data_IF_514039122842
#
_entry.id   IF_514039122842
#
_cell.length_a   1.000
_cell.length_b   1.000
_cell.length_c   1.000
_cell.angle_alpha   90.00
_cell.angle_beta   90.00
_cell.angle_gamma   90.00
#
_symmetry.space_group_name_H-M   'P 1'
#
loop_
_entity.id
_entity.type
_entity.pdbx_description
1 polymer ?
#
# COMPACT_ATOMS: atom_id res chain seq x y z
N UNK A 1 16.53 -1.16 -5.73
CA UNK A 1 16.65 -3.35 -5.47
C UNK A 1 15.76 -3.36 -7.09
N UNK A 2 16.34 -4.14 -7.50
CA UNK A 2 15.46 -4.55 -8.81
C UNK A 2 14.09 -5.71 -8.48
N UNK A 3 13.28 -5.54 -8.89
CA UNK A 3 11.83 -6.10 -8.50
C UNK A 3 12.30 -7.62 -8.59
N UNK A 4 12.73 -7.75 -9.78
CA UNK A 4 13.26 -9.28 -10.18
C UNK A 4 13.42 -10.07 -9.41
N UNK A 5 15.19 -9.11 -8.84
CA UNK A 5 15.77 -10.46 -8.08
C UNK A 5 14.80 -10.56 -6.53
N UNK A 6 13.87 -9.87 -6.15
CA UNK A 6 13.22 -10.01 -5.15
C UNK A 6 12.28 -11.06 -5.22
N UNK A 7 11.24 -11.48 -6.11
CA UNK A 7 10.12 -11.87 -6.43
C UNK A 7 11.30 -13.57 -6.63
N UNK A 8 12.44 -13.70 -6.88
CA UNK A 8 12.89 -14.90 -7.01
C UNK A 8 13.48 -15.34 -5.60
N UNK A 9 13.61 -14.46 -4.83
CA UNK A 9 13.93 -14.85 -3.17
C UNK A 9 12.41 -14.91 -3.05
N UNK A 10 11.81 -14.57 -2.90
CA UNK A 10 10.28 -14.41 -2.36
C UNK A 10 9.84 -15.69 -2.73
N UNK A 11 9.63 -16.10 -3.79
CA UNK A 11 9.67 -17.17 -4.38
C UNK A 11 9.78 -18.45 -3.60
N UNK A 12 11.31 -18.46 -3.20
CA UNK A 12 12.20 -19.77 -2.60
C UNK A 12 11.49 -19.51 -1.44
N UNK A 13 11.98 -18.59 -0.70
CA UNK A 13 10.63 -18.25 0.75
C UNK A 13 9.64 -18.94 0.83
N UNK A 14 8.43 -18.61 0.16
CA UNK A 14 7.41 -18.86 -0.03
C UNK A 14 6.87 -19.70 -1.36
N UNK A 15 7.16 -20.58 -1.40
CA UNK A 15 6.91 -21.55 -2.64
C UNK A 15 5.53 -22.16 -2.92
N UNK A 16 5.04 -21.81 -1.42
CA UNK A 16 3.54 -22.39 -1.60
C UNK A 16 2.35 -21.56 -2.00
N UNK A 17 2.87 -20.25 -1.60
CA UNK A 17 1.85 -18.99 -1.82
C UNK A 17 2.37 -18.44 -3.18
N UNK A 18 3.16 -18.36 -3.52
CA UNK A 18 3.90 -17.67 -4.79
C UNK A 18 3.90 -18.34 -6.06
N UNK A 19 4.63 -19.61 -6.27
CA UNK A 19 5.52 -20.50 -6.69
C UNK A 19 4.20 -21.55 -7.63
N UNK A 20 4.06 -22.11 -6.58
CA UNK A 20 3.08 -23.59 -6.68
C UNK A 20 1.75 -23.51 -7.05
N UNK A 21 1.59 -24.12 -8.47
CA UNK A 21 0.30 -23.97 -9.41
C UNK A 21 -0.82 -23.21 -8.76
N UNK A 22 -0.91 -22.11 -8.26
CA UNK A 22 -2.06 -21.41 -8.14
C UNK A 22 -2.81 -21.53 -6.98
N UNK A 23 -2.53 -22.51 -5.73
CA UNK A 23 -2.82 -23.22 -4.49
C UNK A 23 -2.05 -22.47 -3.57
N UNK A 24 -3.19 -21.98 -2.25
CA UNK A 24 -2.28 -21.50 -1.23
C UNK A 24 -3.02 -22.74 -0.50
N UNK A 25 -1.54 -23.25 -0.11
CA UNK A 25 -1.43 -24.02 1.23
C UNK A 25 -1.19 -23.77 2.33
N UNK A 26 -0.69 -22.04 2.44
CA UNK A 26 -0.49 -21.56 3.65
C UNK A 26 -2.06 -21.39 4.54
N UNK A 27 -2.53 -21.99 5.66
CA UNK A 27 -3.18 -22.05 6.54
C UNK A 27 -3.87 -20.88 7.15
N UNK A 28 -3.13 -19.72 6.74
CA UNK A 28 -3.59 -18.45 6.72
C UNK A 28 -3.74 -17.63 5.79
N UNK A 29 -3.97 -18.19 5.19
CA UNK A 29 -4.76 -17.50 4.06
C UNK A 29 -6.10 -18.62 3.15
N UNK A 30 -7.00 -18.08 3.49
CA UNK A 30 -8.28 -18.71 2.82
C UNK A 30 -9.21 -18.39 1.39
N UNK A 31 -8.89 -18.89 0.50
CA UNK A 31 -9.71 -18.54 -0.82
C UNK A 31 -10.84 -18.86 -0.95
N UNK A 32 -11.94 -18.56 0.00
CA UNK A 32 -13.18 -19.16 -0.26
C UNK A 32 -14.01 -18.21 -0.80
N UNK A 33 -13.43 -17.22 -1.49
CA UNK A 33 -14.16 -16.73 -2.17
C UNK A 33 -14.27 -16.69 -3.60
N UNK A 34 -14.97 -16.19 -4.33
CA UNK A 34 -14.88 -16.20 -5.71
C UNK A 34 -14.11 -15.21 -6.95
N UNK A 35 -13.61 -13.91 -6.02
CA UNK A 35 -13.05 -13.02 -6.44
C UNK A 35 -11.19 -13.67 -6.47
N UNK A 36 -11.02 -14.10 -4.62
CA UNK A 36 -9.97 -15.20 -4.55
C UNK A 36 -9.51 -16.24 -5.67
N UNK A 37 -10.48 -17.05 -6.27
CA UNK A 37 -10.71 -17.91 -7.18
C UNK A 37 -10.14 -17.56 -8.29
N UNK A 38 -10.79 -16.29 -8.95
CA UNK A 38 -10.22 -15.51 -10.33
C UNK A 38 -8.71 -15.03 -10.11
N UNK A 39 -8.00 -14.50 -8.54
CA UNK A 39 -6.45 -14.23 -8.43
C UNK A 39 -5.88 -15.48 -8.80
N UNK A 40 -6.59 -16.79 -8.67
CA UNK A 40 -5.81 -17.79 -8.53
C UNK A 40 -5.28 -18.10 -9.49
N UNK A 41 -6.74 -18.39 -10.71
CA UNK A 41 -6.99 -18.65 -11.81
C UNK A 41 -5.49 -17.61 -12.73
N UNK A 42 -5.43 -16.51 -12.33
CA UNK A 42 -4.92 -15.38 -13.13
C UNK A 42 -3.70 -15.58 -12.89
N UNK A 43 -3.16 -16.09 -11.30
CA UNK A 43 -1.92 -16.49 -11.12
C UNK A 43 -1.38 -17.92 -11.92
N UNK A 44 -2.13 -18.37 -12.30
CA UNK A 44 -1.95 -19.90 -12.78
C UNK A 44 -1.78 -19.81 -14.23
N UNK A 45 -2.05 -18.61 -14.89
CA UNK A 45 -2.40 -18.56 -15.76
C UNK A 45 -0.72 -17.57 -16.30
N UNK A 46 -0.48 -16.68 -15.65
CA UNK A 46 1.04 -16.42 -15.54
C UNK A 46 1.79 -17.02 -15.76
N UNK A 47 1.48 -17.90 -14.24
CA UNK A 47 2.95 -19.31 -14.31
C UNK A 47 3.31 -19.86 -15.44
N UNK A 48 2.14 -19.99 -16.04
CA UNK A 48 2.32 -20.55 -17.81
C UNK A 48 3.21 -19.95 -18.74
N UNK A 49 2.73 -18.59 -18.52
CA UNK A 49 3.86 -17.51 -19.44
C UNK A 49 4.93 -16.70 -18.85
N UNK A 50 4.91 -16.90 -17.51
CA UNK A 50 6.26 -16.69 -16.89
C UNK A 50 6.93 -17.62 -16.12
N UNK A 51 8.30 -17.77 -15.89
CA UNK A 51 9.28 -18.66 -14.82
C UNK A 51 8.78 -18.12 -13.63
N UNK A 52 8.32 -16.87 -13.44
CA UNK A 52 8.36 -15.95 -12.24
C UNK A 52 6.89 -15.68 -11.67
N UNK A 53 6.33 -15.93 -10.82
CA UNK A 53 4.62 -15.58 -10.12
C UNK A 53 5.26 -13.71 -10.18
N UNK A 54 4.51 -13.02 -10.31
CA UNK A 54 5.20 -11.69 -9.88
C UNK A 54 3.26 -11.00 -8.71
N UNK A 55 2.81 -11.40 -8.37
CA UNK A 55 1.72 -11.26 -7.23
C UNK A 55 2.88 -11.83 -5.75
N UNK A 56 3.74 -10.55 -5.77
CA UNK A 56 3.92 -10.48 -3.83
C UNK A 56 2.97 -10.21 -2.69
N UNK A 57 1.96 -11.03 -2.93
CA UNK A 57 0.66 -10.30 -2.14
C UNK A 57 -0.50 -11.53 -1.77
N UNK A 58 -0.69 -11.20 -0.22
CA UNK A 58 -1.63 -12.02 -0.34
C UNK A 58 -2.78 -11.95 0.24
N UNK A 59 -4.07 -11.97 -0.46
CA UNK A 59 -5.11 -11.94 0.14
C UNK A 59 -5.95 -12.29 1.64
N UNK A 60 -5.73 -11.66 2.26
CA UNK A 60 -6.17 -11.86 3.45
C UNK A 60 -8.29 -11.97 3.74
N UNK A 61 -8.51 -11.23 2.97
CA UNK A 61 -10.26 -10.48 2.87
C UNK A 61 -10.22 -9.97 1.64
N UNK A 62 -12.19 -10.49 1.36
CA UNK A 62 -12.30 -9.90 0.86
C UNK A 62 -13.14 -8.99 1.03
N UNK A 63 -13.38 -7.52 1.45
CA UNK A 63 -14.14 -6.68 1.97
C UNK A 63 -15.40 -6.22 0.84
N UNK A 64 -15.64 -6.47 -0.12
CA UNK A 64 -16.56 -6.23 -0.75
C UNK A 64 -18.65 -6.13 -0.13
N UNK A 65 -18.47 -5.19 -0.03
CA UNK A 65 -20.15 -5.35 1.03
C UNK A 65 -20.22 -5.81 2.31
N UNK A 66 -18.60 -5.44 2.88
CA UNK A 66 -18.15 -6.36 4.25
C UNK A 66 -18.79 -5.50 5.10
N UNK A 67 -19.02 -5.37 6.71
CA UNK A 67 -18.91 -4.54 7.89
C UNK A 67 -17.44 -4.46 7.96
N UNK A 68 -17.21 -3.42 8.01
CA UNK A 68 -15.37 -3.15 9.07
C UNK A 68 -15.86 -2.57 10.61
N UNK A 69 -15.35 -3.53 11.41
CA UNK A 69 -15.42 -3.21 12.52
C UNK A 69 -13.58 -2.84 13.20
N UNK A 70 -13.98 -1.48 13.62
CA UNK A 70 -12.96 -1.21 14.33
C UNK A 70 -12.53 -1.44 15.79
N UNK A 71 -11.30 -1.90 16.71
CA UNK A 71 -10.82 -1.84 17.98
C UNK A 71 -9.83 -1.06 17.83
N UNK A 72 -9.52 0.04 18.29
CA UNK A 72 -8.72 1.10 18.31
C UNK A 72 -8.24 0.74 19.95
N UNK A 73 -6.35 1.11 19.92
CA UNK A 73 -6.15 1.40 21.13
C UNK A 73 -4.75 2.37 20.97
N UNK A 74 -4.79 3.62 21.80
CA UNK A 74 -3.56 4.35 21.62
C UNK A 74 -1.93 4.49 21.69
N UNK A 75 -2.21 2.69 21.68
CA UNK A 75 -0.79 1.96 22.53
C UNK A 75 0.26 1.90 21.57
N UNK A 76 1.63 2.07 21.85
CA UNK A 76 2.80 2.51 21.19
C UNK A 76 3.14 1.16 20.64
N UNK A 77 3.56 0.91 19.61
CA UNK A 77 4.32 -0.08 18.49
C UNK A 77 5.87 0.07 19.38
N UNK A 78 6.35 -0.84 19.57
CA UNK A 78 8.05 -0.54 20.60
C UNK A 78 8.94 -1.47 19.39
N UNK A 79 9.94 -1.02 18.60
CA UNK A 79 10.58 -1.52 17.82
C UNK A 79 11.45 -3.02 18.98
N UNK A 80 11.57 -3.98 18.32
CA UNK A 80 12.00 -4.92 18.66
C UNK A 80 13.79 -4.86 19.27
N UNK A 81 14.54 -5.30 20.12
CA UNK A 81 15.91 -4.58 20.49
C UNK A 81 16.91 -4.99 19.31
N UNK A 82 16.92 -5.72 18.38
CA UNK A 82 17.74 -6.09 17.89
C UNK A 82 17.42 -5.46 16.57
N UNK A 83 16.41 -5.18 16.42
CA UNK A 83 16.24 -3.89 15.10
C UNK A 83 16.64 -2.20 15.71
N UNK A 84 16.44 -2.29 16.74
CA UNK A 84 16.62 -1.02 17.49
C UNK A 84 17.35 -0.65 17.54
N UNK A 85 19.11 -1.17 18.13
CA UNK A 85 20.46 -1.32 18.23
C UNK A 85 20.89 -1.26 16.50
N UNK A 86 19.94 -1.50 15.70
CA UNK A 86 20.54 -1.56 14.26
C UNK A 86 19.97 -0.44 13.54
N UNK A 87 19.05 0.27 13.96
CA UNK A 87 18.25 1.61 13.60
C UNK A 87 19.22 2.57 12.87
N UNK A 88 19.96 3.42 13.13
CA UNK A 88 20.74 3.74 11.88
C UNK A 88 21.41 3.03 10.86
N UNK A 89 21.72 2.29 10.38
CA UNK A 89 22.77 1.51 9.81
C UNK A 89 21.34 1.42 8.86
N UNK A 90 20.04 0.32 9.71
CA UNK A 90 18.59 0.47 8.40
C UNK A 90 18.18 1.51 7.96
N UNK A 91 18.04 2.84 8.79
CA UNK A 91 17.85 3.79 7.61
C UNK A 91 18.48 4.16 6.99
N UNK A 92 19.85 4.43 7.14
CA UNK A 92 20.78 4.58 5.83
C UNK A 92 20.54 3.88 4.14
N UNK A 93 19.40 2.60 4.50
CA UNK A 93 18.78 2.75 2.84
C UNK A 93 17.61 3.63 2.88
N UNK A 94 17.53 4.37 3.30
CA UNK A 94 16.72 5.47 3.21
C UNK A 94 17.14 7.07 2.50
N UNK A 95 18.50 6.84 2.29
CA UNK A 95 19.69 8.37 2.38
C UNK A 95 19.36 9.42 1.13
N UNK A 96 18.93 7.95 0.35
CA UNK A 96 18.57 9.03 -0.83
C UNK A 96 16.58 9.66 -1.66
N UNK A 97 16.23 9.21 0.08
CA UNK A 97 14.70 9.55 -0.08
C UNK A 97 14.56 10.89 1.24
N UNK A 98 13.78 11.77 0.67
CA UNK A 98 12.97 13.31 1.30
C UNK A 98 12.10 12.32 2.15
N UNK A 99 12.51 12.06 3.77
CA UNK A 99 11.38 11.45 4.38
C UNK A 99 11.25 12.26 6.34
N UNK A 100 10.31 12.43 6.69
CA UNK A 100 9.91 12.59 7.96
C UNK A 100 8.95 12.33 8.60
N UNK A 101 9.29 12.05 9.89
CA UNK A 101 8.61 11.28 10.95
C UNK A 101 7.12 11.74 11.28
N UNK A 102 6.13 10.88 11.31
CA UNK A 102 4.62 10.39 11.05
C UNK A 102 4.23 9.53 12.24
N UNK A 103 3.12 9.75 13.16
CA UNK A 103 2.33 9.30 13.60
C UNK A 103 1.37 8.34 12.66
N UNK A 104 1.60 7.04 12.66
CA UNK A 104 1.02 6.14 11.81
C UNK A 104 -0.18 4.89 12.25
N UNK A 105 -1.64 5.09 12.05
CA UNK A 105 -1.83 3.83 12.25
C UNK A 105 -1.23 2.30 12.61
N UNK A 106 -0.97 1.28 12.96
CA UNK A 106 -0.64 0.08 13.17
C UNK A 106 -1.85 -0.90 13.28
N UNK A 107 -1.80 -1.57 12.63
CA UNK A 107 -2.37 -3.08 12.81
C UNK A 107 -1.97 -4.33 13.56
N UNK A 108 -2.59 -4.00 14.51
CA UNK A 108 -2.26 -4.89 15.47
C UNK A 108 -2.78 -6.75 14.92
N UNK A 109 -3.95 -6.93 14.57
CA UNK A 109 -4.38 -8.10 13.84
C UNK A 109 -5.69 -7.26 13.07
N UNK A 110 -6.77 -8.95 11.60
CA UNK A 110 -6.94 -8.78 11.72
C UNK A 110 -7.57 -10.21 11.41
N UNK A 111 -9.22 -9.82 11.20
CA UNK A 111 -9.60 -11.58 11.15
C UNK A 111 -10.74 -11.15 10.16
N UNK A 112 -11.44 -11.81 9.26
CA UNK A 112 -12.68 -11.84 8.59
C UNK A 112 -13.34 -13.22 9.52
N UNK A 113 -15.08 -12.78 10.11
CA UNK A 113 -15.34 -13.70 10.71
C UNK A 113 -17.14 -13.37 9.92
N UNK A 114 -17.33 -13.97 8.89
CA UNK A 114 -18.44 -14.12 8.17
C UNK A 114 -18.86 -12.78 7.23
N UNK A 115 -19.64 -12.18 7.59
CA UNK A 115 -20.22 -10.63 6.86
C UNK A 115 -18.97 -9.46 7.87
N UNK A 116 -18.76 -9.98 8.49
CA UNK A 116 -18.08 -8.86 9.61
C UNK A 116 -16.35 -8.79 9.44
N UNK A 117 -14.82 -7.92 9.14
CA UNK A 117 -14.20 -7.89 9.11
C UNK A 117 -13.73 -7.51 10.38
N UNK A 118 -13.13 -7.86 11.06
CA UNK A 118 -12.51 -7.12 12.60
C UNK A 118 -10.83 -6.74 12.20
N UNK A 119 -10.70 -5.57 12.57
CA UNK A 119 -9.77 -4.60 12.62
C UNK A 119 -9.17 -3.92 13.95
N UNK A 120 -8.07 -4.63 14.57
CA UNK A 120 -7.71 -3.90 16.08
C UNK A 120 -6.28 -3.35 15.34
N UNK A 121 -6.06 -2.48 15.97
CA UNK A 121 -5.34 -1.32 15.78
C UNK A 121 -4.76 -0.59 16.98
N UNK A 122 -3.54 0.22 16.62
CA UNK A 122 -2.63 0.81 17.60
C UNK A 122 -1.61 1.72 17.07
N UNK A 123 -0.87 2.51 17.44
CA UNK A 123 -0.16 3.39 17.12
C UNK A 123 1.46 3.35 16.77
N UNK A 124 2.15 3.45 15.20
CA UNK A 124 3.31 3.98 15.41
C UNK A 124 3.94 4.51 14.66
N UNK A 125 5.28 4.59 13.74
CA UNK A 125 5.98 5.86 13.57
C UNK A 125 6.01 5.60 12.10
N UNK A 126 6.41 6.38 11.41
CA UNK A 126 6.71 6.12 9.90
C UNK A 126 8.28 6.10 9.85
N UNK A 127 8.83 5.98 10.65
CA UNK A 127 10.03 5.76 11.08
C UNK A 127 10.57 3.96 11.36
N UNK A 128 9.49 3.93 12.44
CA UNK A 128 9.42 2.88 12.57
C UNK A 128 9.39 1.49 11.27
N UNK A 129 8.45 2.68 10.22
CA UNK A 129 8.15 1.56 9.64
C UNK A 129 9.80 1.35 8.04
N UNK A 130 10.47 2.73 8.07
CA UNK A 130 11.53 2.47 7.26
C UNK A 130 12.69 1.79 8.01
N UNK A 131 12.92 1.39 9.35
CA UNK A 131 13.53 0.32 9.79
C UNK A 131 13.24 -1.07 9.87
N UNK A 132 11.55 -1.19 9.45
CA UNK A 132 11.41 -2.88 9.43
C UNK A 132 10.86 -2.97 8.58
N UNK A 133 9.46 -2.90 7.67
CA UNK A 133 8.54 -3.84 6.65
C UNK A 133 9.28 -3.03 5.35
N UNK A 134 10.19 -1.93 5.51
CA UNK A 134 10.88 -0.89 4.35
C UNK A 134 12.31 -1.15 4.07
N UNK A 135 12.77 -1.87 4.91
CA UNK A 135 14.33 -2.49 4.82
C UNK A 135 14.18 -3.95 5.17
N UNK A 136 13.20 -4.63 4.77
CA UNK A 136 13.13 -6.03 4.80
C UNK A 136 14.53 -7.28 4.29
N UNK A 137 14.87 -6.51 2.68
CA UNK A 137 16.03 -6.64 2.54
C UNK A 137 17.51 -6.77 2.43
N UNK A 138 17.05 -5.19 3.08
CA UNK A 138 18.62 -4.73 3.81
C UNK A 138 19.81 -5.34 4.20
N UNK A 139 20.65 -5.29 3.60
CA UNK A 139 21.46 -6.36 5.19
C UNK A 139 22.90 -5.36 5.10
N UNK A 140 22.54 -5.35 7.29
CA UNK A 140 23.39 -4.89 7.85
C UNK A 140 24.74 -5.38 7.65
N UNK A 141 25.80 -5.20 8.44
CA UNK A 141 27.21 -5.58 8.41
C UNK A 141 27.47 -7.18 8.48
N UNK A 142 26.82 -7.71 9.44
CA UNK A 142 26.40 -8.78 9.82
C UNK A 142 26.07 -10.02 8.70
N UNK A 143 25.97 -9.20 8.01
CA UNK A 143 25.37 -9.73 6.45
C UNK A 143 23.70 -10.19 6.35
N UNK A 144 23.08 -10.39 7.78
CA UNK A 144 21.69 -10.52 8.23
C UNK A 144 20.59 -9.26 7.60
N UNK A 145 19.30 -9.77 7.30
CA UNK A 145 17.99 -9.15 6.90
C UNK A 145 16.84 -8.75 7.61
N UNK A 146 16.28 -8.11 7.89
CA UNK A 146 15.11 -8.37 8.81
C UNK A 146 14.06 -9.53 8.23
N UNK A 147 13.74 -9.72 6.83
CA UNK A 147 13.57 -10.99 6.49
C UNK A 147 13.81 -11.88 7.24
N UNK A 148 15.13 -12.42 7.08
CA UNK A 148 15.55 -13.41 7.81
C UNK A 148 15.63 -13.83 9.03
N UNK A 149 15.87 -12.77 10.18
CA UNK A 149 14.86 -12.65 11.32
C UNK A 149 13.39 -12.61 11.84
N UNK A 150 12.76 -12.08 10.97
CA UNK A 150 11.21 -11.81 11.62
C UNK A 150 10.37 -12.20 10.89
N UNK A 151 10.77 -12.50 9.53
CA UNK A 151 9.76 -12.76 8.15
C UNK A 151 10.25 -13.81 7.31
N UNK A 152 11.40 -14.71 7.73
CA UNK A 152 11.24 -15.62 7.07
C UNK A 152 10.42 -16.94 6.92
N UNK A 153 9.83 -17.51 5.34
CA UNK A 153 9.54 -18.14 5.21
C UNK A 153 8.99 -19.28 5.54
N UNK A 154 8.34 -20.64 5.23
CA UNK A 154 7.53 -20.38 4.34
C UNK A 154 6.54 -19.94 4.22
N UNK A 155 5.64 -19.42 6.00
CA UNK A 155 4.75 -19.13 5.90
C UNK A 155 4.91 -17.63 6.84
N UNK A 156 4.10 -17.22 6.23
CA UNK A 156 3.61 -15.62 6.95
C UNK A 156 2.66 -15.75 8.10
N UNK A 157 3.33 -15.39 9.37
CA UNK A 157 3.05 -14.90 10.69
C UNK A 157 1.64 -13.89 10.50
N UNK A 158 0.90 -14.43 11.59
CA UNK A 158 -0.46 -13.87 11.82
C UNK A 158 0.03 -12.08 12.03
N UNK A 159 -0.28 -11.15 11.90
CA UNK A 159 -0.15 -9.49 12.54
C UNK A 159 0.09 -9.67 13.70
N UNK A 160 -0.55 -9.78 14.96
CA UNK A 160 -0.63 -10.63 16.09
C UNK A 160 0.67 -10.59 16.46
N UNK A 161 1.43 -11.19 15.72
CA UNK A 161 2.79 -12.00 15.86
C UNK A 161 3.82 -11.44 15.22
N UNK A 162 3.67 -10.54 14.38
CA UNK A 162 4.34 -9.79 14.00
C UNK A 162 5.37 -9.24 14.71
N UNK A 163 6.68 -8.78 14.67
CA UNK A 163 7.58 -8.08 15.17
C UNK A 163 7.70 -6.92 13.99
N UNK A 164 7.25 -6.02 13.33
CA UNK A 164 7.29 -5.29 12.50
C UNK A 164 6.06 -4.34 12.90
N UNK A 165 6.21 -2.68 12.48
CA UNK A 165 6.01 -1.81 12.44
C UNK A 165 4.71 -2.14 11.67
N UNK A 166 4.32 -2.61 10.79
CA UNK A 166 3.01 -3.38 10.20
C UNK A 166 2.30 -1.71 9.98
N UNK A 167 3.05 -0.70 10.00
CA UNK A 167 1.56 0.60 9.39
C UNK A 167 0.63 0.59 8.49
N UNK A 168 -0.67 0.65 8.74
CA UNK A 168 -1.83 0.45 7.78
C UNK A 168 -1.53 1.43 6.55
N UNK A 169 -1.04 0.84 5.35
CA UNK A 169 -1.12 1.78 4.10
C UNK A 169 -2.96 1.50 3.45
N UNK A 170 -3.00 1.90 2.16
CA UNK A 170 -4.20 1.47 1.13
C UNK A 170 -3.60 2.29 -0.09
N UNK A 171 -4.48 1.22 -0.91
CA UNK A 171 -4.30 1.99 -2.49
C UNK A 171 -5.22 1.36 -2.80
N UNK A 172 -5.43 2.20 -4.26
CA UNK A 172 -6.81 2.68 -4.88
C UNK A 172 -6.62 3.16 -6.31
N UNK A 173 -8.29 2.42 -6.82
CA UNK A 173 -8.34 2.79 -7.76
C UNK A 173 -9.75 4.05 -8.44
N UNK A 174 -9.43 5.00 -9.03
CA UNK A 174 -10.27 5.93 -9.10
C UNK A 174 -10.87 6.17 -10.62
N UNK A 175 -11.74 5.65 -10.80
CA UNK A 175 -12.57 5.39 -12.40
C UNK A 175 -13.25 7.13 -12.63
N UNK A 176 -12.90 7.05 -13.50
CA UNK A 176 -13.75 8.67 -14.09
C UNK A 176 -14.96 8.45 -14.84
N UNK A 177 -15.66 9.27 -15.00
CA UNK A 177 -17.11 8.84 -15.87
C UNK A 177 -17.14 8.40 -17.00
N UNK A 178 -15.83 8.52 -18.07
CA UNK A 178 -16.16 7.56 -18.92
C UNK A 178 -15.01 6.59 -18.95
N UNK A 179 -15.23 5.69 -17.66
CA UNK A 179 -14.46 4.39 -17.79
C UNK A 179 -12.88 4.56 -17.73
N UNK A 180 -12.17 5.41 -17.32
CA UNK A 180 -10.78 5.63 -17.14
C UNK A 180 -10.12 5.61 -16.37
N UNK A 181 -8.54 5.10 -16.06
CA UNK A 181 -7.57 5.12 -14.81
C UNK A 181 -6.69 5.24 -14.54
N UNK A 182 -6.37 6.41 -13.90
CA UNK A 182 -5.29 6.88 -13.67
C UNK A 182 -4.17 6.56 -13.45
N UNK A 183 -2.94 6.22 -13.47
CA UNK A 183 -1.68 5.54 -12.81
C UNK A 183 -0.73 6.39 -13.13
N UNK A 184 -0.18 6.67 -11.77
CA UNK A 184 0.70 8.42 -11.44
C UNK A 184 2.23 7.15 -11.50
N UNK A 185 2.92 8.27 -12.12
CA UNK A 185 4.44 7.89 -12.33
C UNK A 185 4.66 8.96 -10.95
N UNK A 186 5.81 7.79 -10.49
CA UNK A 186 6.28 8.07 -9.08
C UNK A 186 7.81 8.84 -9.52
N UNK A 187 7.74 9.90 -8.19
CA UNK A 187 8.89 10.65 -8.28
C UNK A 187 10.36 9.81 -8.13
N UNK A 188 11.29 10.57 -8.09
CA UNK A 188 12.80 9.79 -7.82
C UNK A 188 13.27 9.99 -6.76
N UNK A 189 12.24 10.69 -6.02
CA UNK A 189 12.38 10.63 -4.00
C UNK A 189 12.00 10.27 -3.22
N UNK A 190 10.77 9.21 -4.02
CA UNK A 190 10.12 8.27 -2.85
C UNK A 190 10.90 7.25 -2.32
N UNK A 191 10.43 6.96 -1.90
CA UNK A 191 11.22 5.58 -0.70
C UNK A 191 10.90 4.15 -1.52
N UNK A 192 9.83 4.12 -2.39
CA UNK A 192 9.67 2.74 -2.94
C UNK A 192 8.74 2.90 -4.14
N UNK A 193 9.75 2.27 -5.31
CA UNK A 193 9.17 2.58 -6.88
C UNK A 193 9.00 3.53 -7.68
N UNK A 194 10.22 4.02 -7.13
CA UNK A 194 10.92 5.40 -7.97
C UNK A 194 10.77 5.21 -9.55
N UNK A 195 10.18 6.27 -10.01
CA UNK A 195 10.23 5.81 -11.63
C UNK A 195 9.36 5.36 -12.31
N UNK A 196 8.26 4.20 -11.16
CA UNK A 196 7.26 3.50 -12.13
C UNK A 196 5.96 3.99 -12.31
N UNK A 197 4.98 3.60 -12.25
CA UNK A 197 3.94 4.17 -12.31
C UNK A 197 3.14 2.85 -11.43
N UNK A 198 2.23 3.55 -10.56
CA UNK A 198 1.70 2.94 -9.25
C UNK A 198 0.01 3.64 -9.66
N UNK A 199 -0.42 2.52 -8.93
CA UNK A 199 -2.32 2.85 -8.36
C UNK A 199 -2.83 4.33 -9.11
N UNK A 200 -3.82 4.34 -8.36
CA UNK A 200 -3.93 5.50 -8.99
C UNK A 200 -3.69 6.40 -7.22
N UNK A 201 -4.29 6.15 -6.55
CA UNK A 201 -3.79 6.90 -4.73
C UNK A 201 -2.83 5.20 -4.14
N UNK A 202 -2.07 5.67 -3.66
CA UNK A 202 -1.34 5.16 -2.67
C UNK A 202 -0.32 5.66 -1.66
N UNK A 203 -1.34 5.59 -0.28
CA UNK A 203 -0.15 5.77 0.71
C UNK A 203 -0.13 5.33 2.27
N UNK A 204 0.03 5.77 3.15
CA UNK A 204 0.15 5.25 4.45
C UNK A 204 -1.00 5.86 5.61
N UNK A 205 -1.61 5.46 6.11
CA UNK A 205 -2.74 5.63 7.13
C UNK A 205 -2.13 6.74 8.18
N UNK A 206 -1.90 8.02 7.82
CA UNK A 206 -1.75 8.97 8.50
C UNK A 206 -2.19 9.19 10.23
N UNK A 207 -1.94 9.16 10.82
CA UNK A 207 -2.60 9.08 12.43
C UNK A 207 -3.57 11.04 12.65
N UNK A 208 -2.68 11.86 11.44
CA UNK A 208 -3.27 13.23 12.04
C UNK A 208 -4.80 13.74 10.94
N UNK A 209 -5.07 12.36 10.21
CA UNK A 209 -6.58 12.69 9.49
C UNK A 209 -7.28 11.55 9.73
N UNK A 210 -6.81 10.88 10.25
CA UNK A 210 -7.48 9.12 10.67
C UNK A 210 -8.13 9.23 12.10
N UNK A 211 -7.42 10.08 13.25
CA UNK A 211 -7.99 9.93 14.38
C UNK A 211 -9.38 11.19 14.47
N UNK A 212 -10.00 10.62 15.11
CA UNK A 212 -11.10 12.20 16.07
C UNK A 212 -10.69 12.85 17.10
N UNK A 213 -11.44 13.31 17.17
CA UNK A 213 -11.28 14.71 18.42
C UNK A 213 -10.99 14.00 20.23
N UNK A 214 -11.26 12.44 20.01
CA UNK A 214 -10.58 11.71 20.93
C UNK A 214 -9.66 10.75 21.07
N UNK A 215 -8.72 11.22 20.06
CA UNK A 215 -7.63 10.68 19.39
C UNK A 215 -7.74 8.86 19.08
N UNK A 216 -9.01 8.70 18.68
CA UNK A 216 -9.28 7.16 18.15
C UNK A 216 -9.52 7.12 16.74
N UNK A 217 -9.37 5.93 16.03
CA UNK A 217 -8.91 5.83 14.77
C UNK A 217 -10.50 5.17 14.74
N UNK A 218 -11.11 5.69 13.64
CA UNK A 218 -12.82 5.30 13.11
C UNK A 218 -12.77 5.06 11.55
N UNK A 219 -14.02 4.53 11.65
CA UNK A 219 -14.17 3.81 10.33
C UNK A 219 -14.43 5.77 9.29
N UNK A 220 -15.29 6.87 10.30
CA UNK A 220 -14.86 8.03 9.72
C UNK A 220 -13.57 8.43 9.28
N UNK A 221 -12.58 8.47 10.28
CA UNK A 221 -11.22 8.95 9.74
C UNK A 221 -10.53 8.02 8.75
N UNK A 222 -11.05 6.74 8.44
CA UNK A 222 -10.31 6.14 7.76
C UNK A 222 -10.90 6.69 6.21
N UNK A 223 -12.30 7.18 6.32
CA UNK A 223 -13.01 7.22 4.62
C UNK A 223 -12.02 9.09 4.77
N UNK A 224 -12.16 10.07 5.93
CA UNK A 224 -11.34 11.00 5.40
C UNK A 224 -10.64 11.10 5.15
N UNK A 225 -9.21 10.04 5.26
CA UNK A 225 -7.59 9.81 5.22
C UNK A 225 -8.15 9.52 3.39
N UNK A 226 -8.60 8.66 2.61
CA UNK A 226 -8.83 8.41 1.85
C UNK A 226 -8.72 9.59 1.14
N UNK A 227 -10.01 10.18 1.31
CA UNK A 227 -10.50 11.26 0.51
C UNK A 227 -9.36 12.46 0.14
N UNK A 228 -9.19 13.10 1.13
CA UNK A 228 -8.08 13.44 1.83
C UNK A 228 -6.75 13.00 0.62
N UNK A 229 -6.52 12.22 0.72
CA UNK A 229 -5.25 11.74 -0.43
C UNK A 229 -6.04 11.66 -1.68
N UNK A 230 -6.78 11.20 -2.46
CA UNK A 230 -7.69 11.67 -3.52
C UNK A 230 -7.15 13.16 -3.73
N UNK A 231 -7.57 14.11 -3.08
CA UNK A 231 -7.82 15.21 -3.41
C UNK A 231 -6.22 15.97 -3.37
N UNK A 232 -5.32 15.45 -2.24
CA UNK A 232 -4.04 15.79 -2.51
C UNK A 232 -3.02 15.21 -4.25
N UNK A 233 -2.69 13.88 -3.78
CA UNK A 233 -2.62 13.37 -5.31
C UNK A 233 -3.16 13.77 -6.32
N UNK A 234 -4.37 13.08 -6.66
CA UNK A 234 -5.20 13.66 -8.34
C UNK A 234 -5.93 14.99 -8.24
N UNK A 235 -5.83 15.61 -7.02
CA UNK A 235 -6.45 17.35 -7.10
C UNK A 235 -8.15 16.94 -7.63
N UNK A 236 -8.70 15.90 -7.39
CA UNK A 236 -10.15 15.55 -7.17
C UNK A 236 -11.04 16.38 -6.12
N UNK A 237 -11.55 17.13 -6.25
CA UNK A 237 -12.51 17.54 -5.12
C UNK A 237 -13.80 16.44 -4.07
N UNK A 238 -13.91 16.39 -3.00
CA UNK A 238 -14.68 15.17 -2.59
C UNK A 238 -15.97 15.48 -2.86
N UNK A 239 -16.84 16.14 -3.37
CA UNK A 239 -17.91 16.59 -3.87
C UNK A 239 -18.20 15.51 -4.87
N UNK A 240 -16.85 15.51 -6.38
CA UNK A 240 -17.24 14.68 -6.95
C UNK A 240 -16.71 13.53 -7.06
N UNK A 241 -16.54 12.76 -5.89
CA UNK A 241 -16.13 11.44 -5.51
C UNK A 241 -17.59 10.68 -4.86
N UNK A 242 -17.85 9.68 -5.30
CA UNK A 242 -18.66 8.59 -4.71
C UNK A 242 -18.28 7.78 -4.09
N UNK A 243 -17.45 8.14 -2.80
CA UNK A 243 -16.90 7.10 -1.99
C UNK A 243 -17.30 6.56 -0.40
N UNK A 244 -17.64 5.60 0.16
CA UNK A 244 -17.78 5.21 1.22
C UNK A 244 -17.06 4.03 1.71
N UNK A 245 -16.59 3.65 2.92
CA UNK A 245 -15.68 2.81 3.28
C UNK A 245 -16.34 1.30 2.98
N UNK A 246 -17.53 1.44 3.40
CA UNK A 246 -18.44 0.11 3.65
C UNK A 246 -18.98 -0.45 2.02
N UNK A 247 -18.50 0.07 0.66
CA UNK A 247 -19.26 0.15 -0.47
C UNK A 247 -18.03 -0.11 -1.28
N UNK A 248 -16.93 0.76 -0.95
CA UNK A 248 -16.05 1.00 -1.82
C UNK A 248 -14.58 0.03 -1.59
N UNK A 249 -14.34 -0.48 -0.69
CA UNK A 249 -13.56 -1.48 -0.09
C UNK A 249 -13.58 -2.89 -0.44
N UNK A 250 -12.41 -3.70 -1.19
CA UNK A 250 -12.70 -4.43 -2.04
C UNK A 250 -12.02 -5.26 -0.90
N UNK A 251 -10.30 -5.07 -0.81
CA UNK A 251 -9.79 -6.00 -0.14
C UNK A 251 -9.12 -6.00 1.00
N UNK A 252 -8.65 -6.32 1.87
CA UNK A 252 -7.55 -6.39 3.18
C UNK A 252 -6.00 -7.28 2.42
N UNK A 253 -5.20 -7.37 2.07
CA UNK A 253 -4.10 -8.00 1.86
C UNK A 253 -2.95 -7.65 2.26
N UNK A 254 -1.89 -8.70 2.39
CA UNK A 254 -0.27 -8.28 3.18
C UNK A 254 0.34 -8.36 2.13
N UNK A 255 1.91 -7.77 1.60
CA UNK A 255 2.49 -7.29 0.96
C UNK A 255 3.94 -7.80 1.38
N UNK A 256 4.20 -8.99 0.51
CA UNK A 256 5.37 -10.15 1.30
C UNK A 256 6.72 -9.18 0.80
N UNK A 257 6.84 -8.63 0.14
CA UNK A 257 7.71 -7.35 -0.60
C UNK A 257 8.46 -6.41 0.90
N UNK A 258 6.99 -5.92 1.31
CA UNK A 258 7.37 -5.34 2.67
C UNK A 258 7.32 -6.22 4.19
N UNK A 259 7.52 -7.56 3.87
CA UNK A 259 7.53 -8.46 5.16
C UNK A 259 6.06 -8.82 5.71
N UNK A 260 4.81 -8.92 4.94
CA UNK A 260 3.27 -9.11 4.85
C UNK A 260 3.11 -7.58 5.64
N UNK A 261 3.01 -6.46 5.57
CA UNK A 261 2.71 -5.05 5.81
C UNK A 261 1.31 -5.11 5.34
N UNK A 262 -0.14 -4.62 6.08
CA UNK A 262 -1.13 -4.55 5.55
C UNK A 262 -1.88 -3.42 5.07
N UNK A 263 -2.47 -3.62 3.96
CA UNK A 263 -2.71 -2.96 3.15
C UNK A 263 -4.43 -2.87 2.67
N UNK A 264 -5.05 -1.94 2.97
CA UNK A 264 -6.11 -1.72 2.12
C UNK A 264 -6.21 -1.78 0.05
N UNK A 265 -7.26 -2.41 -0.38
CA UNK A 265 -7.56 -1.72 -1.68
C UNK A 265 -9.18 -1.15 -1.69
N UNK A 266 -9.06 -0.34 -2.63
CA UNK A 266 -10.45 0.67 -2.86
C UNK A 266 -10.21 0.61 -4.14
N UNK A 267 -11.64 1.11 -4.53
CA UNK A 267 -12.02 1.30 -5.95
C UNK A 267 -13.39 2.57 -5.71
N UNK A 268 -13.03 3.77 -6.00
CA UNK A 268 -13.88 4.67 -6.50
C UNK A 268 -14.48 5.27 -7.43
N UNK A 269 -15.55 5.82 -7.87
CA UNK A 269 -15.79 6.25 -9.21
C UNK A 269 -16.09 8.00 -8.75
N UNK A 270 -15.49 8.54 -9.49
CA UNK A 270 -15.78 10.03 -9.68
C UNK A 270 -16.84 10.79 -11.13
N UNK A 271 -17.44 11.81 -10.63
CA UNK A 271 -18.21 12.33 -11.67
C UNK A 271 -17.35 13.36 -12.68
N UNK A 272 -16.54 13.00 -12.97
CA UNK A 272 -15.47 14.09 -13.98
C UNK A 272 -14.59 12.75 -14.74
N UNK A 273 -14.62 13.37 -16.08
CA UNK A 273 -13.97 12.70 -17.11
C UNK A 273 -12.21 12.51 -16.82
N UNK A 274 -11.99 11.96 -17.56
CA UNK A 274 -10.36 11.42 -17.58
C UNK A 274 -9.68 13.40 -18.52
N UNK A 275 -10.31 13.54 -19.02
CA UNK A 275 -9.62 15.05 -19.74
C UNK A 275 -9.95 16.03 -18.37
N UNK A 276 -10.93 16.24 -17.51
CA UNK A 276 -11.32 16.97 -16.99
C UNK A 276 -10.70 17.03 -15.31
N UNK A 277 -9.72 15.90 -14.96
CA UNK A 277 -8.93 15.54 -14.38
C UNK A 277 -7.87 15.65 -14.38
N UNK A 278 -7.10 15.63 -16.02
CA UNK A 278 -5.97 15.42 -16.45
C UNK A 278 -5.32 16.88 -16.79
N UNK A 279 -6.66 17.98 -16.74
CA UNK A 279 -6.74 19.74 -17.27
C UNK A 279 -6.49 20.10 -15.60
N UNK A 280 -7.13 19.80 -15.00
CA UNK A 280 -7.05 20.19 -13.44
C UNK A 280 -6.09 19.62 -12.77
N UNK A 281 -5.25 18.61 -12.73
CA UNK A 281 -3.84 18.01 -12.46
C UNK A 281 -2.98 19.04 -12.50
N UNK A 282 -2.60 18.94 -14.19
CA UNK A 282 -1.22 19.60 -15.01
C UNK A 282 -1.76 21.21 -14.51
N UNK A 283 -3.11 21.86 -14.29
CA UNK A 283 -3.17 23.30 -13.68
C UNK A 283 -2.13 23.27 -12.31
N UNK A 284 -2.65 22.72 -11.24
CA UNK A 284 -2.22 22.46 -10.52
C UNK A 284 -0.67 22.32 -10.27
N UNK A 285 -0.48 21.50 -10.44
CA UNK A 285 0.97 20.67 -11.05
C UNK A 285 1.88 22.46 -11.55
N UNK A 286 1.71 23.05 -12.57
CA UNK A 286 1.83 24.50 -13.30
C UNK A 286 1.72 25.63 -12.06
N UNK A 287 0.84 25.37 -11.05
CA UNK A 287 0.57 26.21 -10.24
C UNK A 287 2.34 25.84 -9.08
N UNK A 288 1.99 24.72 -8.60
CA UNK A 288 3.05 24.59 -7.42
C UNK A 288 4.79 25.15 -8.31
N UNK A 289 4.62 24.88 -9.26
CA UNK A 289 5.96 25.14 -9.77
C UNK A 289 6.23 26.51 -10.37
N UNK A 290 5.28 27.12 -10.44
CA UNK A 290 5.76 28.73 -10.46
C UNK A 290 5.88 29.21 -8.62
N UNK A 291 4.95 28.45 -7.61
CA UNK A 291 5.71 29.02 -6.58
C UNK A 291 7.15 28.89 -5.76
N UNK A 292 7.10 27.31 -6.28
CA UNK A 292 8.58 27.01 -6.11
C UNK A 292 9.27 27.60 -6.39
N UNK A 293 9.60 28.25 -8.07
CA UNK A 293 10.48 29.26 -8.52
C UNK A 293 10.74 30.90 -7.95
N UNK A 294 9.38 31.34 -7.37
CA UNK A 294 9.52 32.41 -6.54
C UNK A 294 9.87 32.37 -4.85
N UNK A 295 9.75 31.28 -4.46
CA UNK A 295 10.64 30.97 -3.26
C UNK A 295 12.00 29.93 -3.41
N UNK A 296 12.72 30.50 -4.06
CA UNK A 296 13.97 29.76 -4.24
C UNK A 296 15.45 30.20 -3.66
N UNK A 297 14.75 30.86 -2.06
CA UNK A 297 15.47 31.26 -1.29
C UNK A 297 15.27 30.24 0.13
N UNK A 298 14.11 29.41 -0.36
CA UNK A 298 13.69 28.58 1.07
C UNK A 298 14.07 27.15 0.28
N UNK A 299 15.20 26.68 1.16
CA UNK A 299 15.24 24.89 0.93
C UNK A 299 14.37 24.15 1.37
N UNK A 300 13.27 24.25 1.36
CA UNK A 300 12.32 23.39 1.49
C UNK A 300 11.55 23.27 0.46
N UNK A 301 12.35 23.19 -0.67
CA UNK A 301 11.32 23.00 -2.08
C UNK A 301 10.94 21.32 -1.52
N UNK A 302 9.38 21.42 -1.20
CA UNK A 302 8.40 20.19 -1.33
C UNK A 302 8.46 19.63 -2.75
N UNK A 303 9.52 19.12 -3.63
CA UNK A 303 9.57 18.62 -4.87
C UNK A 303 7.76 17.62 -4.72
N UNK A 304 7.04 17.63 -5.36
CA UNK A 304 5.42 16.85 -5.65
C UNK A 304 6.26 15.97 -5.32
N UNK A 305 5.79 14.92 -4.08
CA UNK A 305 5.90 13.34 -3.68
C UNK A 305 5.76 12.57 -4.15
N UNK A 306 4.45 12.96 -5.04
CA UNK A 306 3.41 12.45 -6.17
C UNK A 306 3.82 12.99 -7.41
N UNK A 307 4.00 12.10 -9.06
CA UNK A 307 4.31 12.19 -9.35
C UNK A 307 3.74 13.27 -10.57
N UNK A 308 4.39 13.52 -11.75
CA UNK A 308 3.68 14.72 -12.73
C UNK A 308 3.58 14.19 -13.96
N UNK A 309 2.89 13.33 -14.35
CA UNK A 309 2.55 12.46 -14.95
C UNK A 309 1.59 11.39 -15.06
N UNK A 310 -0.02 11.05 -15.35
CA UNK A 310 -0.75 10.21 -15.18
C UNK A 310 -0.81 10.03 -16.65
N UNK A 311 -1.03 8.37 -16.21
CA UNK A 311 -1.01 7.54 -17.62
C UNK A 311 -2.30 7.14 -17.48
N UNK A 312 -3.55 6.92 -18.49
CA UNK A 312 -4.82 6.36 -18.50
C UNK A 312 -4.66 5.21 -19.04
N UNK A 313 -5.50 4.15 -18.47
CA UNK A 313 -5.74 3.32 -19.18
C UNK A 313 -7.23 2.64 -18.75
N UNK A 314 -8.03 2.17 -20.00
CA UNK A 314 -9.46 1.87 -19.56
C UNK A 314 -9.97 0.83 -18.92
N UNK A 315 -10.60 0.60 -18.05
CA UNK A 315 -11.12 -0.64 -17.29
C UNK A 315 -10.83 -1.29 -18.32
N UNK A 316 -11.60 -1.84 -19.59
CA UNK A 316 -12.03 -2.74 -20.14
C UNK A 316 -10.16 -3.11 -20.70
N UNK A 317 -9.33 -2.21 -20.96
CA UNK A 317 -7.59 -2.76 -21.43
C UNK A 317 -6.69 -3.11 -20.08
N UNK A 318 -7.59 -2.35 -18.96
CA UNK A 318 -7.00 -3.33 -17.46
C UNK A 318 -7.30 -4.93 -17.41
N UNK A 319 -8.47 -4.98 -18.17
CA UNK A 319 -8.78 -6.54 -17.46
C UNK A 319 -8.14 -6.89 -18.24
N UNK A 320 -8.31 -7.01 -19.82
CA UNK A 320 -7.51 -7.64 -21.00
C UNK A 320 -5.75 -7.79 -20.45
N UNK A 321 -5.67 -6.47 -20.39
CA UNK A 321 -4.13 -6.86 -19.63
C UNK A 321 -4.00 -7.92 -18.52
N UNK A 322 -4.76 -7.25 -17.57
CA UNK A 322 -4.28 -8.60 -16.23
C UNK A 322 -4.68 -9.97 -16.54
N UNK A 323 -5.88 -10.41 -17.53
CA UNK A 323 -5.86 -11.54 -18.29
C UNK A 323 -4.84 -12.05 -19.25
N UNK A 324 -4.28 -11.25 -19.51
CA UNK A 324 -3.03 -11.61 -21.12
C UNK A 324 -1.92 -11.84 -20.30
N UNK A 325 -1.28 -11.40 -18.64
CA UNK A 325 -0.15 -10.40 -18.69
C UNK A 325 0.09 -12.41 -17.41
#
# INVERSE_FOLDING_TARGET
>A
IKLDDNYEKLCKMYPEIICENGENRNPLITYKNPQTAALQMMNQKRKKNCSVCRFPVIMDADLYQKRICIEDSDEQYKLPEGIKEHFDELFSAHDTSNVYNQLNIRVKSWEQEGETFQLQTMRTTYFDSLVTNRAMDFRWQSGQTIRDLFSYGPFVKPLSKSGLSNHLGFNGFIISSDGMIPFVKRNSIVSIGKRTYGDSIGASLKAKYALDSQGRFTLAGLQNSILKEIKDELKIDVADIEFSVEKNMIAAYRDLVEGGKPQFLFAAKVNRTHNEITEEFIKQVKEKKKKSWKNRWDKEQKELEDGEVLLWISVSELKEMAISA
#
